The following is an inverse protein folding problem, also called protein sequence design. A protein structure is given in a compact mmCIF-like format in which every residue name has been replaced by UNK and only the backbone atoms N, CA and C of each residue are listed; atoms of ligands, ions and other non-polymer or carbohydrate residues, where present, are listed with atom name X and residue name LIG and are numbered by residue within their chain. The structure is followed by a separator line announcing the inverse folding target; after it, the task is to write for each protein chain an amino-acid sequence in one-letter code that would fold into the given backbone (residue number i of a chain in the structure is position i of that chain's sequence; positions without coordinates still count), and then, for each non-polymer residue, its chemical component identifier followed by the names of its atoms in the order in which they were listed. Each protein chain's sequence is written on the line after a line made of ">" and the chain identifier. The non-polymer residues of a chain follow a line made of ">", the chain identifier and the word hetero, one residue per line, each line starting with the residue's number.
data_IF_997572232669
#
_entry.id   IF_997572232669
#
_cell.length_a   1.000
_cell.length_b   1.000
_cell.length_c   1.000
_cell.angle_alpha   90.00
_cell.angle_beta   90.00
_cell.angle_gamma   90.00
#
_symmetry.space_group_name_H-M   'P 1'
#
loop_
_entity.id
_entity.type
_entity.pdbx_description
1 polymer ?
#
# COMPACT_ATOMS: atom_id res chain seq x y z
N UNK A 1 10.51 6.34 13.20
CA UNK A 1 10.92 5.20 13.19
C UNK A 1 10.15 3.99 13.77
N UNK A 2 9.41 4.46 14.78
CA UNK A 2 8.46 4.03 15.02
C UNK A 2 7.13 3.26 14.68
N UNK A 3 6.62 4.04 13.61
CA UNK A 3 5.53 3.64 12.94
C UNK A 3 5.57 2.64 12.09
N UNK A 4 6.81 2.27 11.45
CA UNK A 4 6.85 1.11 11.02
C UNK A 4 7.88 -0.31 11.51
N UNK A 5 7.51 -0.19 13.05
CA UNK A 5 7.89 -1.28 13.72
C UNK A 5 6.61 -1.82 14.48
N UNK A 6 5.57 -0.43 14.95
CA UNK A 6 4.67 -0.97 14.72
C UNK A 6 3.49 -1.57 13.57
N UNK A 7 4.09 -1.23 12.80
CA UNK A 7 2.83 -1.68 11.34
C UNK A 7 3.65 -2.94 10.92
N UNK A 8 4.46 -3.72 11.91
CA UNK A 8 5.14 -5.19 11.25
C UNK A 8 5.37 -5.01 9.67
N UNK A 9 6.17 -3.99 9.41
CA UNK A 9 6.52 -3.68 8.00
C UNK A 9 7.98 -3.79 7.73
N UNK A 10 8.88 -3.92 9.30
CA UNK A 10 10.42 -4.03 8.92
C UNK A 10 10.32 -5.19 10.43
N UNK A 11 10.91 -6.44 9.85
CA UNK A 11 11.36 -7.49 10.03
C UNK A 11 13.20 -7.46 10.34
N UNK A 12 13.28 -7.31 11.88
CA UNK A 12 14.69 -7.54 11.76
C UNK A 12 15.27 -9.05 11.85
N UNK A 13 15.99 -9.09 10.86
CA UNK A 13 16.79 -10.72 10.75
C UNK A 13 17.62 -10.89 12.45
N UNK A 14 17.40 -12.17 12.64
CA UNK A 14 17.90 -12.27 13.35
C UNK A 14 19.79 -12.39 13.02
N UNK A 15 20.75 -12.25 12.18
CA UNK A 15 21.69 -11.73 11.51
C UNK A 15 21.90 -10.99 11.02
N UNK A 16 22.75 -10.22 11.15
CA UNK A 16 23.19 -8.88 10.64
C UNK A 16 23.26 -9.01 9.14
N UNK A 17 22.67 -9.52 8.15
CA UNK A 17 22.52 -9.35 7.03
C UNK A 17 22.50 -8.23 6.17
N UNK A 18 23.65 -7.61 5.60
CA UNK A 18 23.97 -6.55 4.59
C UNK A 18 23.33 -6.00 4.09
N UNK A 19 22.40 -7.04 2.96
CA UNK A 19 21.99 -7.06 1.85
C UNK A 19 20.50 -7.60 2.27
N UNK A 20 19.52 -7.50 1.31
CA UNK A 20 18.52 -8.13 1.26
C UNK A 20 18.53 -9.35 0.32
N UNK A 21 19.13 -9.61 -0.63
CA UNK A 21 19.54 -10.20 -1.51
C UNK A 21 20.49 -11.92 -0.76
N UNK A 22 21.06 -11.03 0.71
CA UNK A 22 21.71 -12.70 1.35
C UNK A 22 20.85 -12.78 2.24
N UNK A 23 19.58 -12.64 2.68
CA UNK A 23 18.44 -13.02 3.36
C UNK A 23 17.81 -14.55 2.84
N UNK A 24 18.08 -15.48 2.78
CA UNK A 24 17.56 -16.90 2.49
C UNK A 24 15.85 -16.62 2.96
N UNK A 25 14.95 -16.29 3.66
CA UNK A 25 13.85 -15.79 4.01
C UNK A 25 13.24 -14.94 3.68
N UNK A 26 14.16 -14.00 2.33
CA UNK A 26 13.49 -12.75 1.86
C UNK A 26 12.31 -12.94 0.80
N UNK A 27 11.53 -12.81 1.20
CA UNK A 27 9.88 -12.56 0.39
C UNK A 27 10.62 -12.42 -1.29
N UNK A 28 11.33 -12.15 -1.64
CA UNK A 28 11.99 -11.82 -3.23
C UNK A 28 12.42 -13.41 -3.72
N UNK A 29 13.25 -14.12 -2.46
CA UNK A 29 13.89 -15.34 -2.91
C UNK A 29 12.81 -16.81 -2.58
N UNK A 30 12.00 -16.25 -1.85
CA UNK A 30 10.96 -17.76 -1.05
C UNK A 30 9.51 -16.78 -1.34
N UNK A 31 9.14 -16.70 -2.58
CA UNK A 31 7.63 -15.99 -2.35
C UNK A 31 6.72 -16.82 -1.42
N UNK A 32 6.04 -16.30 -0.44
CA UNK A 32 5.20 -16.57 0.09
C UNK A 32 3.64 -15.94 0.23
N UNK A 33 2.78 -16.82 -0.90
CA UNK A 33 1.46 -16.38 -0.65
C UNK A 33 0.43 -15.43 0.18
N UNK A 34 0.69 -15.90 1.65
CA UNK A 34 0.17 -14.85 2.33
C UNK A 34 0.74 -14.12 2.96
N UNK A 35 1.98 -13.96 3.15
CA UNK A 35 2.73 -12.62 3.28
C UNK A 35 2.45 -11.98 2.28
N UNK A 36 2.59 -12.18 0.90
CA UNK A 36 2.69 -11.45 -0.77
C UNK A 36 0.97 -10.05 -0.33
N UNK A 37 -0.08 -11.38 0.36
CA UNK A 37 -1.39 -11.49 0.63
C UNK A 37 -1.70 -10.38 1.66
N UNK A 38 -1.18 -10.26 3.27
CA UNK A 38 -0.88 -9.69 4.24
C UNK A 38 -0.05 -7.99 3.95
N UNK A 39 1.01 -8.22 3.03
CA UNK A 39 1.70 -7.04 2.68
C UNK A 39 1.05 -6.26 1.51
N UNK A 40 -0.12 -6.75 0.75
CA UNK A 40 -0.79 -5.98 -0.23
C UNK A 40 -2.08 -5.75 0.71
N UNK A 41 -2.69 -6.32 1.52
CA UNK A 41 -3.78 -5.88 2.54
C UNK A 41 -2.93 -4.72 3.57
N UNK A 42 -1.58 -4.65 4.09
CA UNK A 42 -1.42 -3.58 4.83
C UNK A 42 -1.43 -2.23 3.73
N UNK A 43 -1.16 -1.93 2.22
CA UNK A 43 -1.36 -1.20 1.53
C UNK A 43 -2.72 -0.62 1.47
N UNK A 44 -3.87 -1.51 1.43
CA UNK A 44 -4.55 -0.78 1.20
C UNK A 44 -5.07 0.01 2.85
N UNK A 45 -4.92 -0.62 4.35
CA UNK A 45 -5.16 0.04 5.22
C UNK A 45 -4.38 1.39 5.17
N UNK A 46 -3.20 1.32 4.83
CA UNK A 46 -2.26 2.58 4.61
C UNK A 46 -2.93 3.90 3.82
N UNK A 47 -3.39 3.41 2.68
CA UNK A 47 -4.44 4.18 2.02
C UNK A 47 -5.95 4.75 2.53
N UNK A 48 -6.15 4.15 3.16
CA UNK A 48 -7.46 4.34 4.02
C UNK A 48 -7.29 4.89 5.02
N UNK A 49 -5.89 5.30 5.76
CA UNK A 49 -5.98 5.97 7.11
C UNK A 49 -5.21 6.72 6.28
N UNK A 50 -4.13 7.30 5.40
CA UNK A 50 -3.56 8.37 5.02
C UNK A 50 -4.86 9.41 3.88
N UNK A 51 -6.12 8.99 3.50
CA UNK A 51 -7.24 9.48 3.29
C UNK A 51 -8.22 10.41 4.32
N UNK A 52 -7.99 9.48 5.51
CA UNK A 52 -8.82 9.90 6.23
C UNK A 52 -8.31 11.19 7.08
N UNK A 53 -7.26 11.19 7.36
CA UNK A 53 -5.80 12.24 8.11
C UNK A 53 -6.28 13.11 6.99
N UNK A 54 -5.96 13.13 5.52
CA UNK A 54 -6.00 14.23 4.35
C UNK A 54 -7.29 15.05 4.26
N UNK A 55 -8.64 14.31 4.95
CA UNK A 55 -9.89 14.94 5.09
C UNK A 55 -9.96 15.94 5.84
N UNK A 56 -9.63 15.42 7.32
CA UNK A 56 -9.26 16.14 8.80
C UNK A 56 -7.94 17.30 8.73
N UNK A 57 -7.27 17.44 7.38
CA UNK A 57 -6.02 18.40 7.51
C UNK A 57 -7.04 19.68 6.99
N UNK A 58 -6.56 20.94 7.93
CA UNK A 58 -6.23 22.31 7.56
C UNK A 58 -6.17 23.17 6.46
N UNK A 59 -4.56 22.37 6.80
CA UNK A 59 -3.48 23.05 5.63
C UNK A 59 -3.39 22.35 4.08
N UNK A 60 -3.60 23.05 3.52
CA UNK A 60 -3.90 22.82 1.89
C UNK A 60 -2.73 21.97 1.26
N UNK A 61 -1.58 22.90 1.74
CA UNK A 61 -0.68 21.71 1.22
C UNK A 61 -0.02 21.04 1.52
N UNK A 62 -0.36 20.79 3.05
CA UNK A 62 -0.19 19.40 3.60
C UNK A 62 -0.84 18.52 3.10
N UNK A 63 -2.26 18.60 3.20
CA UNK A 63 -3.02 18.03 2.45
C UNK A 63 -2.92 17.70 0.63
N UNK A 64 -3.06 18.30 -0.07
CA UNK A 64 -1.96 18.12 -1.45
C UNK A 64 -1.01 17.12 -1.07
N UNK A 65 -0.05 17.12 -0.36
CA UNK A 65 1.33 16.47 -0.05
C UNK A 65 0.32 14.56 0.13
N UNK A 66 -0.15 14.84 1.16
CA UNK A 66 -0.76 13.61 1.58
C UNK A 66 -1.92 12.58 0.73
N UNK A 67 -2.32 13.88 -0.22
CA UNK A 67 -3.07 12.81 -1.78
C UNK A 67 -2.33 12.30 -2.46
N UNK A 68 -0.69 13.03 -2.52
CA UNK A 68 -0.08 12.69 -3.75
C UNK A 68 0.63 11.42 -2.92
N UNK A 69 0.57 11.35 -1.74
CA UNK A 69 1.25 9.79 -1.30
C UNK A 69 0.17 9.01 -1.06
N UNK A 70 -0.98 9.40 -0.98
CA UNK A 70 -2.32 8.38 -1.32
C UNK A 70 -2.27 7.28 -2.85
N UNK A 71 -1.75 8.13 -3.61
CA UNK A 71 -1.54 7.84 -5.28
C UNK A 71 -0.35 7.22 -5.31
N UNK A 72 1.00 7.40 -4.81
CA UNK A 72 1.87 6.84 -4.89
C UNK A 72 1.95 5.37 -3.99
N UNK A 73 0.78 5.01 -2.80
CA UNK A 73 0.44 4.00 -2.30
C UNK A 73 -0.06 3.23 -3.03
N UNK A 74 -0.99 3.50 -3.68
CA UNK A 74 -2.42 3.01 -4.46
C UNK A 74 -1.02 2.72 -5.78
N UNK A 75 -0.08 2.79 -6.73
CA UNK A 75 0.21 2.32 -7.40
C UNK A 75 1.26 1.15 -7.03
N UNK A 76 1.30 1.15 -5.54
CA UNK A 76 2.15 0.09 -5.49
C UNK A 76 1.61 -1.34 -5.25
N UNK A 77 0.10 -0.82 -4.49
CA UNK A 77 -1.22 -1.78 -4.02
C UNK A 77 -1.18 -2.39 -5.39
N UNK A 78 -1.80 -1.73 -6.34
CA UNK A 78 -1.95 -2.38 -8.39
C UNK A 78 -1.27 -3.09 -8.21
N UNK A 79 0.33 -2.64 -8.18
CA UNK A 79 1.44 -3.46 -8.59
C UNK A 79 1.51 -4.92 -7.95
N UNK A 80 1.56 -5.33 -6.84
CA UNK A 80 1.43 -6.24 -5.74
C UNK A 80 -0.07 -6.96 -6.06
N UNK A 81 -1.46 -6.38 -5.39
CA UNK A 81 -2.47 -6.95 -5.95
C UNK A 81 -2.55 -7.93 -7.04
N UNK A 82 -1.31 -7.43 -8.70
CA UNK A 82 -1.84 -7.85 -9.46
C UNK A 82 -1.01 -8.76 -10.04
N UNK A 83 0.25 -9.21 -9.53
CA UNK A 83 1.30 -9.50 -9.57
C UNK A 83 1.64 -11.16 -8.01
N UNK A 84 1.46 -10.63 -7.06
CA UNK A 84 1.62 -11.58 -6.00
C UNK A 84 0.95 -11.89 -4.93
N UNK A 85 -0.55 -11.92 -5.61
CA UNK A 85 -1.75 -12.31 -4.89
C UNK A 85 -2.45 -13.43 -5.87
N UNK A 86 -2.68 -14.27 -5.29
CA UNK A 86 -3.41 -15.43 -5.36
C UNK A 86 -5.01 -15.17 -5.85
N UNK A 87 -5.59 -16.03 -6.71
CA UNK A 87 -7.30 -15.21 -6.98
C UNK A 87 -8.20 -15.53 -5.88
N UNK A 88 -7.56 -16.04 -4.49
CA UNK A 88 -8.66 -16.08 -3.39
C UNK A 88 -8.62 -14.92 -2.80
N UNK A 89 -7.51 -14.46 -2.21
CA UNK A 89 -6.78 -12.81 -1.80
C UNK A 89 -7.42 -12.25 -2.67
N UNK A 90 -6.85 -12.08 -3.78
CA UNK A 90 -7.57 -11.35 -4.61
C UNK A 90 -8.63 -10.77 -4.82
N UNK A 91 -9.74 -11.91 -4.61
CA UNK A 91 -11.26 -11.76 -4.16
C UNK A 91 -11.83 -10.62 -3.17
N UNK A 92 -10.74 -11.38 -1.96
CA UNK A 92 -10.89 -10.69 -0.62
C UNK A 92 -10.69 -9.22 -0.43
N UNK A 93 -9.82 -9.34 -0.90
CA UNK A 93 -9.00 -7.87 -1.17
C UNK A 93 -9.69 -6.92 -2.03
N UNK A 94 -10.49 -7.45 -3.40
CA UNK A 94 -10.82 -6.68 -4.12
C UNK A 94 -12.47 -6.64 -2.93
N UNK A 95 -12.89 -7.21 -2.81
CA UNK A 95 -14.46 -6.88 -2.11
C UNK A 95 -14.24 -5.54 -1.28
N UNK A 96 -13.36 -5.86 -0.13
CA UNK A 96 -12.59 -4.54 0.66
C UNK A 96 -12.86 -3.63 -0.05
N UNK A 97 -12.05 -3.20 -0.99
CA UNK A 97 -11.44 -2.34 -1.75
C UNK A 97 -13.15 -1.74 -2.21
N UNK A 98 -13.95 -2.60 -2.62
CA UNK A 98 -15.15 -1.80 -3.65
C UNK A 98 -16.09 -1.46 -2.55
N UNK A 99 -15.83 -1.86 -1.03
CA UNK A 99 -16.61 -1.62 0.04
C UNK A 99 -16.35 -0.07 0.48
N UNK A 100 -15.27 0.31 0.27
CA UNK A 100 -14.49 1.52 0.65
C UNK A 100 -14.65 2.62 -0.62
N UNK A 101 -16.01 3.35 -0.51
CA UNK A 101 -16.23 4.53 -2.11
C UNK A 101 -15.12 5.42 -1.85
N UNK A 102 -13.94 5.12 -2.25
CA UNK A 102 -12.54 5.50 -2.42
C UNK A 102 -12.37 6.16 -3.44
N UNK A 103 -13.39 5.68 -4.73
CA UNK A 103 -13.35 6.46 -6.39
C UNK A 103 -13.26 8.13 -6.23
N UNK A 104 -14.22 8.80 -5.30
CA UNK A 104 -14.59 10.05 -5.01
C UNK A 104 -13.79 10.77 -4.51
N UNK A 105 -12.88 10.05 -3.45
CA UNK A 105 -11.93 10.38 -2.79
C UNK A 105 -10.15 10.64 -3.63
N UNK A 106 -9.94 9.60 -4.24
CA UNK A 106 -8.98 9.36 -5.44
C UNK A 106 -9.05 10.17 -6.32
N UNK A 107 -10.25 10.77 -7.12
CA UNK A 107 -10.40 11.45 -7.98
C UNK A 107 -9.90 13.10 -7.37
N UNK A 108 -10.50 13.43 -5.99
CA UNK A 108 -9.45 14.22 -5.78
C UNK A 108 -8.06 14.87 -5.31
N UNK A 109 -7.31 13.64 -5.75
CA UNK A 109 -5.74 13.49 -5.51
C UNK A 109 -4.84 13.19 -6.89
N UNK A 110 -5.78 12.93 -8.06
CA UNK A 110 -5.24 13.24 -9.01
C UNK A 110 -5.09 14.64 -9.35
N UNK A 111 -3.54 15.03 -9.50
CA UNK A 111 -2.48 16.17 -10.29
C UNK A 111 -2.15 15.76 -11.50
N UNK A 112 -2.36 14.73 -12.34
CA UNK A 112 -1.66 14.39 -13.44
C UNK A 112 -2.19 13.14 -14.28
N UNK A 113 -2.10 13.68 -15.54
CA UNK A 113 -2.49 12.28 -16.29
C UNK A 113 -2.17 10.53 -16.13
N UNK A 114 -0.90 10.63 -15.83
CA UNK A 114 -0.62 9.37 -15.76
C UNK A 114 -1.00 8.72 -14.35
N UNK A 115 -1.01 9.41 -13.36
CA UNK A 115 -1.81 9.43 -12.27
C UNK A 115 -3.44 8.69 -12.40
N UNK A 116 -3.88 8.77 -13.49
CA UNK A 116 -5.15 8.87 -13.74
C UNK A 116 -5.68 7.48 -13.80
N UNK A 117 -4.37 6.70 -14.35
CA UNK A 117 -4.45 5.11 -15.05
C UNK A 117 -4.47 4.31 -14.04
N UNK A 118 -4.65 4.80 -12.80
CA UNK A 118 -4.87 3.87 -11.37
C UNK A 118 -6.51 3.96 -10.76
N UNK A 119 -6.99 4.67 -11.13
CA UNK A 119 -8.56 4.89 -10.90
C UNK A 119 -9.73 4.60 -12.15
N UNK A 120 -9.56 4.05 -12.99
CA UNK A 120 -9.98 3.61 -14.08
C UNK A 120 -9.84 2.22 -14.25
#
# INVERSE_FOLDING_TARGET
>A
MQLALVAERIGFDNQPLYYYCANPDSITRKPDQQKEAQRTQSYLQIILQLLKETDKQSDQLLAKALRQQVVRELGSFFILFRKCCDAKNQKIIAKQFSTYSLFSSLNKSVNNWHQRWFIF
#
